data_IF_295868508573
#
_entry.id   IF_295868508573
#
_cell.length_a   1.000
_cell.length_b   1.000
_cell.length_c   1.000
_cell.angle_alpha   90.00
_cell.angle_beta   90.00
_cell.angle_gamma   90.00
#
_symmetry.space_group_name_H-M   'P 1'
#
loop_
_entity.id
_entity.type
_entity.pdbx_description
1 polymer ?
#
# COMPACT_ATOMS: atom_id res chain seq x y z
N UNK A 1 -29.37 -5.76 0.87
CA UNK A 1 -28.96 -4.71 1.32
C UNK A 1 -27.94 -4.01 0.20
N UNK A 2 -27.66 -2.61 -0.07
CA UNK A 2 -26.70 -1.83 -1.10
C UNK A 2 -25.71 -1.91 0.06
N UNK A 3 -24.19 -1.85 -0.04
CA UNK A 3 -23.25 -1.40 0.36
C UNK A 3 -21.97 -0.70 -0.76
N UNK A 4 -21.26 0.11 0.44
CA UNK A 4 -20.00 0.78 -0.48
C UNK A 4 -19.94 -0.41 -1.53
N UNK A 5 -19.35 -1.63 -1.83
CA UNK A 5 -19.01 -3.01 -2.57
C UNK A 5 -19.91 -3.49 -3.56
N UNK A 6 -21.03 -2.78 -3.63
CA UNK A 6 -22.42 -3.83 -4.75
C UNK A 6 -21.67 -2.85 -5.83
N UNK A 7 -21.01 -1.97 -6.72
CA UNK A 7 -21.00 -1.99 -7.37
C UNK A 7 -20.12 -2.50 -8.12
N UNK A 8 -18.48 -2.52 -7.02
CA UNK A 8 -17.54 -3.92 -7.44
C UNK A 8 -17.66 -5.43 -7.70
N UNK A 9 -18.77 -5.83 -6.62
CA UNK A 9 -19.53 -7.07 -6.61
C UNK A 9 -19.77 -7.54 -8.01
N UNK A 10 -20.69 -6.39 -8.55
CA UNK A 10 -21.26 -6.91 -9.91
C UNK A 10 -20.64 -6.74 -10.76
N UNK A 11 -19.45 -6.45 -10.71
CA UNK A 11 -17.85 -6.74 -11.96
C UNK A 11 -17.25 -8.31 -11.24
N UNK A 12 -17.17 -8.36 -9.86
CA UNK A 12 -16.15 -9.50 -9.66
C UNK A 12 -16.95 -10.47 -9.50
N UNK A 13 -17.88 -10.46 -8.87
CA UNK A 13 -18.68 -11.41 -8.04
C UNK A 13 -18.36 -11.58 -6.66
N UNK A 14 -19.41 -12.39 -5.90
CA UNK A 14 -19.29 -12.78 -4.94
C UNK A 14 -18.30 -13.21 -3.94
N UNK A 15 -17.82 -14.14 -4.62
CA UNK A 15 -16.65 -14.82 -4.34
C UNK A 15 -15.27 -14.05 -4.18
N UNK A 16 -14.66 -13.76 -5.35
CA UNK A 16 -13.80 -12.43 -5.42
C UNK A 16 -14.08 -11.24 -4.38
N UNK A 17 -15.12 -11.04 -4.05
CA UNK A 17 -15.55 -9.86 -2.86
C UNK A 17 -15.05 -10.85 -1.75
N UNK A 18 -15.53 -11.94 -1.11
CA UNK A 18 -14.96 -12.43 -0.12
C UNK A 18 -13.72 -12.71 0.53
N UNK A 19 -13.00 -13.27 -1.05
CA UNK A 19 -11.53 -13.17 -0.74
C UNK A 19 -10.71 -12.13 -0.69
N UNK A 20 -11.55 -10.61 -1.02
CA UNK A 20 -10.79 -9.02 -0.88
C UNK A 20 -11.11 -9.27 0.40
N UNK A 21 -12.33 -9.12 0.98
CA UNK A 21 -12.49 -8.98 2.33
C UNK A 21 -11.35 -9.79 3.59
N UNK A 22 -11.29 -10.95 3.02
CA UNK A 22 -10.27 -11.90 3.78
C UNK A 22 -9.33 -11.49 3.69
N UNK A 23 -8.40 -10.69 2.84
CA UNK A 23 -7.48 -10.82 2.70
C UNK A 23 -6.60 -9.84 3.51
N UNK A 24 -5.20 -9.95 3.81
CA UNK A 24 -4.30 -8.74 4.54
C UNK A 24 -3.23 -8.45 3.40
N UNK A 25 -3.12 -7.14 3.17
CA UNK A 25 -2.32 -6.15 2.31
C UNK A 25 -1.81 -5.53 2.86
N UNK A 26 0.10 -5.73 2.92
CA UNK A 26 0.69 -5.17 3.57
C UNK A 26 1.88 -3.55 2.52
N UNK A 27 1.58 -2.32 2.89
CA UNK A 27 2.14 -1.60 1.97
C UNK A 27 3.38 -0.96 2.47
N UNK A 28 4.32 -1.01 2.26
CA UNK A 28 5.52 -0.32 2.37
C UNK A 28 5.56 0.81 1.45
N UNK A 29 5.59 1.85 2.37
CA UNK A 29 5.96 3.41 1.64
C UNK A 29 4.51 4.20 1.49
N UNK A 30 4.04 4.91 2.12
CA UNK A 30 2.73 5.81 2.07
C UNK A 30 3.03 7.41 1.43
N UNK A 31 3.74 7.20 0.53
CA UNK A 31 3.94 8.47 -0.09
C UNK A 31 2.95 8.66 -1.49
N UNK A 32 3.71 9.22 -2.75
CA UNK A 32 2.81 9.24 -4.13
C UNK A 32 2.07 8.32 -4.90
N UNK A 33 2.55 7.27 -4.34
CA UNK A 33 2.35 6.08 -4.95
C UNK A 33 1.59 5.02 -4.04
N UNK A 34 2.35 4.81 -2.81
CA UNK A 34 1.72 3.89 -1.92
C UNK A 34 0.48 4.76 -1.54
N UNK A 35 0.32 5.38 -1.04
CA UNK A 35 -1.30 6.35 -0.63
C UNK A 35 -2.46 6.67 -1.57
N UNK A 36 -1.74 6.60 -2.67
CA UNK A 36 -3.26 5.99 -3.59
C UNK A 36 -3.43 4.70 -3.82
N UNK A 37 -2.63 3.59 -3.71
CA UNK A 37 -2.86 2.40 -3.73
C UNK A 37 -3.49 1.85 -2.47
N UNK A 38 -3.18 2.65 -1.32
CA UNK A 38 -3.92 2.09 0.46
C UNK A 38 -5.10 2.83 -0.26
N UNK A 39 -5.69 4.52 -0.92
CA UNK A 39 -7.41 4.51 -1.01
C UNK A 39 -7.56 3.40 -2.18
N UNK A 40 -7.27 2.82 -3.37
CA UNK A 40 -7.82 1.85 -4.08
C UNK A 40 -7.65 0.50 -3.58
N UNK A 41 -6.85 0.02 -2.78
CA UNK A 41 -7.71 -1.53 -1.65
C UNK A 41 -8.72 -0.91 -0.62
N UNK A 42 -8.65 0.06 -0.17
CA UNK A 42 -9.72 0.00 0.68
C UNK A 42 -11.35 0.33 -0.10
N UNK A 43 -10.81 1.34 -0.95
CA UNK A 43 -12.37 1.07 -1.93
C UNK A 43 -12.86 0.13 -2.62
N UNK A 44 -11.64 -1.06 -2.56
CA UNK A 44 -12.09 -1.97 -3.19
C UNK A 44 -12.44 -3.24 -2.66
N UNK A 45 -12.54 -3.27 -1.25
CA UNK A 45 -13.08 -3.77 0.06
C UNK A 45 -11.75 -4.90 0.49
N UNK A 46 -10.54 -4.60 0.39
CA UNK A 46 -10.02 -5.02 1.39
C UNK A 46 -9.96 -5.45 2.79
N UNK A 47 -9.79 -6.38 3.48
CA UNK A 47 -10.33 -6.25 4.84
C UNK A 47 -9.15 -6.09 6.13
N UNK A 48 -7.71 -6.19 5.46
CA UNK A 48 -6.63 -5.58 6.27
C UNK A 48 -6.24 -5.22 5.47
N UNK A 49 -5.07 -3.69 6.03
CA UNK A 49 -4.13 -3.23 5.63
C UNK A 49 -3.17 -2.81 6.35
N UNK A 50 -1.99 -3.25 5.69
CA UNK A 50 -0.41 -2.63 7.34
C UNK A 50 -0.26 -1.77 6.37
N UNK A 51 0.57 -0.85 6.87
CA UNK A 51 1.15 0.52 6.58
C UNK A 51 2.31 0.61 7.18
N UNK A 52 3.44 1.14 6.06
CA UNK A 52 4.83 1.00 6.73
C UNK A 52 5.31 2.49 6.20
N UNK A 53 5.61 3.31 7.02
CA UNK A 53 6.20 4.32 6.75
C UNK A 53 6.69 5.22 7.51
N UNK A 54 7.75 5.72 8.08
CA UNK A 54 8.43 6.79 8.98
C UNK A 54 8.19 7.88 9.23
N UNK A 55 8.00 8.85 7.73
CA UNK A 55 7.87 9.68 7.76
C UNK A 55 6.72 10.39 8.15
N UNK A 56 6.68 11.90 8.28
CA UNK A 56 5.45 12.96 8.57
C UNK A 56 5.29 13.37 7.13
N UNK A 57 4.34 13.81 7.08
CA UNK A 57 3.51 14.46 5.94
C UNK A 57 4.09 16.00 6.13
N UNK A 58 4.87 16.46 4.59
CA UNK A 58 5.75 17.84 5.06
C UNK A 58 4.79 18.86 3.63
N UNK A 59 5.17 20.18 3.44
CA UNK A 59 4.75 20.83 2.60
C UNK A 59 4.59 20.45 1.29
N UNK A 60 5.50 19.88 1.23
CA UNK A 60 6.07 19.79 -0.37
C UNK A 60 5.88 18.66 -0.64
N UNK A 61 5.05 17.42 -0.18
CA UNK A 61 4.25 16.72 -0.50
C UNK A 61 2.93 16.75 -1.14
N UNK A 62 2.23 18.10 -0.69
CA UNK A 62 0.86 18.36 -1.09
C UNK A 62 0.51 18.24 -2.46
N UNK A 63 2.30 18.08 -3.39
CA UNK A 63 1.51 18.52 -4.89
C UNK A 63 1.47 16.82 -5.65
N UNK A 64 1.59 15.88 -4.75
CA UNK A 64 1.35 14.48 -5.28
C UNK A 64 1.05 13.30 -4.68
N UNK A 65 0.72 14.04 -3.06
CA UNK A 65 0.73 12.37 -2.15
C UNK A 65 -0.64 13.03 -1.59
N UNK A 66 -1.83 11.82 -1.80
CA UNK A 66 -3.63 12.41 -1.74
C UNK A 66 -3.58 12.19 -0.22
N UNK A 67 -2.78 12.13 0.53
CA UNK A 67 -2.98 12.01 1.97
C UNK A 67 -2.48 13.58 2.94
N UNK A 68 -1.77 14.44 1.84
CA UNK A 68 -1.02 15.28 2.48
C UNK A 68 -1.88 16.50 2.26
N UNK A 69 -2.40 17.32 3.18
CA UNK A 69 -3.17 18.32 3.18
C UNK A 69 -2.51 19.75 3.96
N UNK A 70 -2.60 20.94 3.93
CA UNK A 70 -2.47 21.85 4.87
C UNK A 70 -2.82 21.43 6.41
N UNK A 71 -3.92 20.57 6.61
CA UNK A 71 -4.69 20.37 7.69
C UNK A 71 -3.65 18.79 8.46
N UNK A 72 -2.91 17.86 7.45
CA UNK A 72 -2.15 16.34 7.97
C UNK A 72 -0.79 17.09 7.43
N UNK A 73 0.19 18.08 7.52
CA UNK A 73 0.91 18.70 7.75
C UNK A 73 1.83 18.48 9.02
N UNK A 74 3.27 17.98 9.29
CA UNK A 74 3.81 17.48 10.57
C UNK A 74 3.31 16.32 10.72
N UNK A 75 1.76 15.29 10.61
CA UNK A 75 1.66 14.10 10.90
C UNK A 75 2.30 13.11 10.45
N UNK A 76 2.50 11.88 11.25
CA UNK A 76 3.22 10.72 10.25
C UNK A 76 1.87 10.34 9.34
N UNK A 77 2.24 9.80 7.68
CA UNK A 77 1.88 9.55 6.82
C UNK A 77 1.01 8.11 7.61
N UNK A 78 1.30 7.22 7.88
CA UNK A 78 0.32 6.01 8.51
C UNK A 78 -0.77 6.35 9.37
N UNK A 79 -0.59 7.51 10.01
CA UNK A 79 -1.56 7.89 10.59
C UNK A 79 -3.12 8.19 9.89
N UNK A 80 -2.36 9.35 9.30
CA UNK A 80 -3.19 10.15 8.12
C UNK A 80 -4.12 9.24 7.15
N UNK A 81 -3.22 8.30 6.58
CA UNK A 81 -3.57 7.36 5.86
C UNK A 81 -4.59 6.03 6.67
N UNK A 82 -4.71 5.62 8.08
CA UNK A 82 -5.10 5.25 8.85
C UNK A 82 -6.91 5.59 9.34
N UNK A 83 -6.87 6.71 9.25
CA UNK A 83 -7.92 7.76 9.46
C UNK A 83 -8.67 7.88 8.33
N UNK A 84 -8.19 8.11 7.29
CA UNK A 84 -8.44 8.30 5.37
C UNK A 84 -9.27 6.10 5.34
N UNK A 85 -8.38 5.54 5.39
CA UNK A 85 -9.02 4.38 5.26
C UNK A 85 -10.55 4.04 6.38
N UNK A 86 -10.25 4.40 7.45
CA UNK A 86 -11.66 4.34 8.51
C UNK A 86 -12.56 5.33 7.73
N UNK A 87 -12.27 6.44 7.77
CA UNK A 87 -13.63 7.19 6.63
C UNK A 87 -14.13 6.79 5.26
N UNK A 88 -13.54 5.85 4.58
CA UNK A 88 -13.68 4.59 3.84
C UNK A 88 -14.62 3.92 4.32
N UNK A 89 -14.26 2.80 4.98
CA UNK A 89 -14.67 1.29 5.69
C UNK A 89 -14.28 1.56 6.80
N UNK A 90 -15.32 1.89 8.31
CA UNK A 90 -14.53 1.65 9.66
C UNK A 90 -14.65 0.32 10.04
N UNK A 91 -14.53 -0.78 8.79
CA UNK A 91 -14.55 -1.91 9.46
C UNK A 91 -13.11 -2.57 8.85
N UNK A 92 -12.57 -2.07 7.72
CA UNK A 92 -10.97 -2.74 7.71
C UNK A 92 -9.79 -2.92 8.74
N UNK A 93 -9.27 -3.63 8.73
CA UNK A 93 -8.41 -3.68 9.74
C UNK A 93 -7.06 -3.15 9.50
N UNK A 94 -6.53 -2.14 10.36
CA UNK A 94 -5.83 -1.44 10.27
C UNK A 94 -4.46 -1.41 10.88
N UNK A 95 -3.20 -1.63 10.47
CA UNK A 95 -2.20 -1.79 11.28
C UNK A 95 -0.65 -0.70 10.67
N UNK A 96 -0.48 0.17 12.03
CA UNK A 96 0.32 1.30 11.20
C UNK A 96 1.81 0.80 11.98
N UNK A 97 2.71 1.28 11.13
CA UNK A 97 4.65 1.07 11.69
C UNK A 97 5.18 2.22 11.22
N UNK A 98 5.01 2.92 12.10
CA UNK A 98 5.98 3.97 12.14
C UNK A 98 7.48 3.88 12.15
N UNK A 99 8.20 3.26 10.98
CA UNK A 99 9.51 2.72 11.00
C UNK A 99 9.90 2.79 9.39
N UNK A 100 11.28 3.03 9.52
CA UNK A 100 11.59 3.01 7.83
C UNK A 100 11.91 1.33 7.97
N UNK A 101 11.50 1.00 6.75
CA UNK A 101 11.85 -0.90 5.92
C UNK A 101 12.97 -0.41 5.19
N UNK A 102 14.13 -1.44 5.89
CA UNK A 102 15.13 -1.70 5.17
C UNK A 102 16.51 -2.98 5.65
N UNK A 103 17.26 -3.34 5.49
CA UNK A 103 18.15 -4.82 6.37
C UNK A 103 17.67 -4.72 7.84
N UNK A 104 18.02 -3.27 8.02
CA UNK A 104 18.05 -3.63 9.73
C UNK A 104 17.18 -3.52 10.58
N UNK A 105 16.40 -3.50 9.76
CA UNK A 105 14.40 -3.57 10.42
C UNK A 105 13.68 -4.94 9.64
N UNK A 106 14.25 -5.41 8.43
CA UNK A 106 13.21 -6.56 7.88
C UNK A 106 12.82 -7.77 8.38
N UNK A 107 13.92 -7.99 9.87
CA UNK A 107 13.61 -9.42 10.55
C UNK A 107 12.66 -8.84 11.65
N UNK A 108 11.88 -7.97 11.66
CA UNK A 108 11.13 -7.36 12.39
C UNK A 108 9.59 -8.04 12.00
N UNK A 109 9.28 -8.01 10.48
CA UNK A 109 8.35 -8.14 10.16
C UNK A 109 8.01 -9.32 10.14
N UNK A 110 6.85 -10.37 10.74
CA UNK A 110 6.56 -11.81 9.95
C UNK A 110 5.79 -11.38 8.88
N UNK A 111 6.55 -11.63 7.67
CA UNK A 111 5.89 -12.03 6.12
C UNK A 111 4.54 -13.05 5.96
N UNK A 112 4.70 -13.90 6.70
CA UNK A 112 4.06 -15.12 5.91
C UNK A 112 2.14 -14.66 6.87
N UNK A 113 2.12 -13.82 7.47
CA UNK A 113 0.90 -13.05 7.55
C UNK A 113 0.00 -12.46 6.85
N UNK A 114 0.76 -12.14 5.45
CA UNK A 114 0.44 -11.26 4.32
C UNK A 114 0.19 -12.09 3.21
N UNK A 115 -1.15 -11.93 2.82
CA UNK A 115 -1.79 -12.42 1.26
C UNK A 115 -1.07 -11.81 0.46
N UNK A 116 -0.38 -10.60 0.15
CA UNK A 116 -0.07 -9.51 -0.81
C UNK A 116 0.84 -8.70 0.08
N UNK A 117 2.34 -7.80 -0.84
CA UNK A 117 2.91 -7.01 -0.58
C UNK A 117 2.23 -6.32 -1.50
N UNK A 118 2.72 -4.89 -1.30
CA UNK A 118 2.86 -3.72 -2.44
C UNK A 118 4.43 -2.94 -2.01
N UNK A 119 5.10 -2.92 -2.73
CA UNK A 119 6.55 -2.00 -2.52
C UNK A 119 6.37 -0.83 -2.65
N UNK A 120 6.34 0.31 -2.53
CA UNK A 120 6.18 1.55 -3.17
C UNK A 120 7.13 2.69 -2.23
N UNK A 121 7.86 2.12 -1.67
CA UNK A 121 9.55 2.46 -1.20
C UNK A 121 9.79 3.42 -1.89
N UNK A 122 11.14 3.69 -1.62
CA UNK A 122 12.40 4.48 -2.82
C UNK A 122 13.26 4.06 -2.57
N UNK A 123 13.83 3.60 -1.91
CA UNK A 123 15.08 3.01 -1.59
C UNK A 123 15.58 1.86 -1.89
N UNK A 124 16.42 1.72 -2.94
CA UNK A 124 16.86 0.54 -3.80
C UNK A 124 17.04 -0.90 -2.89
N UNK A 125 17.82 -0.57 -1.50
CA UNK A 125 18.41 -1.52 -1.15
C UNK A 125 17.10 -2.08 -0.04
N UNK A 126 16.38 -1.07 0.49
CA UNK A 126 14.81 -1.39 0.85
C UNK A 126 13.89 -2.28 -0.18
N UNK A 127 13.84 -2.04 -1.25
CA UNK A 127 13.06 -2.75 -2.30
C UNK A 127 13.67 -4.46 -2.63
N UNK A 128 14.98 -4.42 -3.27
CA UNK A 128 15.67 -5.82 -2.60
C UNK A 128 15.75 -6.20 -1.58
N UNK A 129 15.73 -6.28 -0.17
CA UNK A 129 15.51 -6.80 1.01
C UNK A 129 14.01 -6.97 1.00
N UNK A 130 13.09 -6.47 0.80
CA UNK A 130 11.28 -6.35 0.66
C UNK A 130 10.98 -7.81 -0.49
N UNK A 131 11.89 -7.80 -1.84
CA UNK A 131 11.40 -8.51 -2.66
C UNK A 131 12.25 -10.00 -2.13
N UNK A 132 13.58 -9.86 -1.63
CA UNK A 132 14.09 -11.27 -0.77
C UNK A 132 13.18 -11.98 0.40
N UNK A 133 12.65 -11.08 0.97
CA UNK A 133 11.72 -11.62 2.27
C UNK A 133 10.50 -12.36 1.48
N UNK A 134 9.65 -11.43 0.84
CA UNK A 134 8.79 -12.21 0.27
C UNK A 134 9.07 -13.51 -0.66
N UNK A 135 10.06 -13.45 -1.40
CA UNK A 135 10.55 -14.66 -1.95
C UNK A 135 10.42 -15.76 -1.12
N UNK A 136 11.24 -15.89 -0.18
CA UNK A 136 11.42 -16.30 1.22
C UNK A 136 9.97 -16.76 2.23
N UNK A 137 9.74 -16.23 2.14
CA UNK A 137 8.03 -16.37 2.46
C UNK A 137 6.82 -16.64 1.57
N UNK A 138 7.42 -17.20 0.06
CA UNK A 138 6.20 -17.12 -0.48
C UNK A 138 5.12 -16.24 -0.72
N UNK A 139 5.10 -14.80 -0.63
CA UNK A 139 4.45 -13.84 -0.41
C UNK A 139 4.42 -13.25 -2.16
N UNK A 140 3.34 -13.29 -2.55
CA UNK A 140 3.26 -12.59 -3.72
C UNK A 140 3.43 -10.95 -3.26
N UNK A 141 4.38 -10.35 -4.38
CA UNK A 141 4.60 -9.00 -4.44
C UNK A 141 4.42 -8.21 -5.67
N UNK A 142 3.82 -6.82 -5.80
CA UNK A 142 4.19 -6.07 -6.92
C UNK A 142 5.01 -4.80 -5.91
N UNK A 143 5.86 -3.99 -7.12
CA UNK A 143 7.04 -3.63 -6.93
C UNK A 143 6.67 -1.95 -7.56
N UNK A 144 6.42 -1.20 -7.18
CA UNK A 144 6.17 -0.05 -8.13
C UNK A 144 8.21 0.61 -8.56
N UNK A 145 8.43 0.57 -9.31
CA UNK A 145 10.14 1.20 -9.45
C UNK A 145 9.78 2.87 -9.50
N UNK A 146 10.89 3.26 -9.73
CA UNK A 146 11.31 4.54 -9.47
C UNK A 146 10.26 5.16 -10.31
N UNK A 147 9.51 6.16 -10.02
CA UNK A 147 8.17 6.88 -10.85
C UNK A 147 8.64 8.13 -11.38
N UNK A 148 9.97 8.58 -10.28
CA UNK A 148 9.98 9.89 -10.70
C UNK A 148 10.67 10.08 -12.02
N UNK A 149 10.73 11.56 -12.34
CA UNK A 149 10.41 11.86 -14.23
C UNK A 149 9.71 11.08 -14.76
N UNK A 150 8.82 10.32 -15.20
CA UNK A 150 8.01 9.86 -15.65
C UNK A 150 7.16 10.68 -16.25
N UNK A 151 6.77 11.05 -17.08
CA UNK A 151 5.93 12.32 -17.45
C UNK A 151 5.30 11.48 -18.42
N UNK A 152 4.97 10.38 -19.37
CA UNK A 152 4.05 9.51 -20.04
C UNK A 152 3.19 8.65 -19.06
N UNK A 153 1.95 8.53 -18.46
CA UNK A 153 1.77 7.84 -17.53
C UNK A 153 1.20 6.20 -18.33
N UNK A 154 1.50 6.78 -19.64
CA UNK A 154 0.65 5.36 -20.78
C UNK A 154 1.80 4.69 -21.26
N UNK A 155 2.78 4.88 -20.59
CA UNK A 155 4.50 3.70 -20.82
C UNK A 155 4.69 2.84 -19.56
N UNK A 156 3.90 3.21 -18.56
CA UNK A 156 4.06 2.46 -17.18
C UNK A 156 3.51 0.95 -17.55
N UNK A 157 4.79 0.09 -17.89
CA UNK A 157 3.87 -1.58 -17.72
C UNK A 157 4.29 -2.33 -16.79
N UNK A 158 3.09 -3.19 -16.19
CA UNK A 158 2.89 -4.69 -15.04
C UNK A 158 3.52 -6.01 -16.26
N UNK A 159 4.95 -6.15 -15.34
CA UNK A 159 6.00 -6.82 -16.20
C UNK A 159 6.03 -7.69 -15.04
N UNK A 160 6.39 -9.25 -15.47
CA UNK A 160 7.46 -9.97 -14.65
C UNK A 160 9.04 -9.46 -14.62
N UNK A 161 9.23 -9.39 -13.29
CA UNK A 161 11.05 -8.91 -12.93
C UNK A 161 11.64 -9.47 -13.80
N UNK A 162 11.45 -11.29 -14.09
CA UNK A 162 12.13 -12.32 -15.06
C UNK A 162 12.89 -12.14 -16.52
N UNK A 163 11.44 -11.11 -17.09
CA UNK A 163 11.06 -10.90 -18.46
C UNK A 163 11.09 -9.68 -18.87
N UNK A 164 11.75 -8.83 -17.92
CA UNK A 164 12.20 -7.49 -18.40
C UNK A 164 13.74 -7.43 -19.01
#
# INVERSE_FOLDING_TARGET
MQDQYSRTQLLLGAEAMTKLHDSRVAVFGVGGVGGYTVEALARSGVGALDLIDDDKVCLTNLNRQIIATHKTVGRFKVDVAEERVHDIDPNIKVTTYKTFFGPETQDSFDFSQFDYVVDAIDTVTGKIALVMKCKEAGVPIICSMGAGNKMDPTRFEVTDIYKT
#
